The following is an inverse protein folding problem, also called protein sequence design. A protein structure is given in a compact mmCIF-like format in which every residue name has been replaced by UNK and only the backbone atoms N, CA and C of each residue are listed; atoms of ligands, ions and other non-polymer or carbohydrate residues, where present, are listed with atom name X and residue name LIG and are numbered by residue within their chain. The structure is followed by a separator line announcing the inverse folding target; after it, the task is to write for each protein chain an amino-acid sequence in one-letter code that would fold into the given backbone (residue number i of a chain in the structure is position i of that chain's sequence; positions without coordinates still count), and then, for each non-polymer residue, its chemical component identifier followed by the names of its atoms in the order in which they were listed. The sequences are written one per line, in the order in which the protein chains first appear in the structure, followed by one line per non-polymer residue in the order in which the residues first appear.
data_IF_634908986382
#
_entry.id   IF_634908986382
#
_cell.length_a   1.000
_cell.length_b   1.000
_cell.length_c   1.000
_cell.angle_alpha   90.00
_cell.angle_beta   90.00
_cell.angle_gamma   90.00
#
_symmetry.space_group_name_H-M   'P 1'
#
loop_
_entity.id
_entity.type
_entity.pdbx_description
1 polymer ?
#
# COMPACT_ATOMS: atom_id res chain seq x y z
N UNK A 1 4.02 -19.65 -21.98
CA UNK A 1 3.09 -18.44 -21.69
C UNK A 1 2.73 -17.82 -22.80
N UNK A 2 1.50 -17.68 -22.97
CA UNK A 2 0.67 -17.07 -24.31
C UNK A 2 1.53 -15.61 -24.51
N UNK A 3 2.23 -15.72 -25.20
CA UNK A 3 2.58 -14.16 -25.85
C UNK A 3 2.14 -13.78 -26.80
N UNK A 4 1.54 -12.23 -26.48
CA UNK A 4 0.79 -11.46 -27.06
C UNK A 4 1.36 -11.32 -28.42
N UNK A 5 0.79 -11.58 -29.14
CA UNK A 5 0.70 -11.64 -31.02
C UNK A 5 0.56 -10.41 -32.08
N UNK A 6 -0.31 -9.07 -31.02
CA UNK A 6 -0.34 -7.89 -31.51
C UNK A 6 0.62 -6.90 -30.83
N UNK A 7 0.51 -5.83 -31.51
CA UNK A 7 1.31 -4.54 -30.74
C UNK A 7 0.51 -4.31 -29.39
N UNK A 8 1.15 -3.44 -29.25
CA UNK A 8 0.51 -3.05 -27.53
C UNK A 8 -0.36 -2.78 -27.67
N UNK A 9 -1.38 -2.43 -27.25
CA UNK A 9 -2.37 -1.34 -27.27
C UNK A 9 -2.59 -0.23 -26.60
N UNK A 10 -2.62 1.30 -26.77
CA UNK A 10 -2.23 2.51 -25.65
C UNK A 10 -3.47 3.48 -26.05
N UNK A 11 -4.05 3.82 -24.82
CA UNK A 11 -5.29 4.64 -24.96
C UNK A 11 -4.45 6.04 -24.69
N UNK A 12 -5.35 6.83 -25.50
CA UNK A 12 -4.57 8.59 -25.06
C UNK A 12 -5.94 9.42 -24.43
N UNK A 13 -6.01 9.74 -23.62
CA UNK A 13 -7.05 10.55 -22.92
C UNK A 13 -6.38 11.95 -22.42
N UNK A 14 -6.75 12.98 -22.78
CA UNK A 14 -5.93 14.87 -22.63
C UNK A 14 -7.00 15.08 -21.77
N UNK A 15 -6.72 16.56 -21.56
CA UNK A 15 -7.65 17.21 -20.12
C UNK A 15 -8.10 18.48 -21.11
N UNK A 16 -8.14 18.70 -22.30
CA UNK A 16 -8.50 20.40 -22.79
C UNK A 16 -9.12 20.14 -24.16
N UNK A 17 -10.10 21.11 -23.96
CA UNK A 17 -10.47 21.23 -25.14
C UNK A 17 -10.22 22.45 -26.15
N UNK A 18 -9.34 23.60 -25.62
CA UNK A 18 -8.97 24.51 -25.99
C UNK A 18 -8.12 24.19 -27.42
N UNK A 19 -8.75 25.34 -28.34
CA UNK A 19 -7.70 25.10 -29.75
C UNK A 19 -6.50 24.64 -29.96
N UNK A 20 -5.72 25.26 -29.28
CA UNK A 20 -4.08 24.80 -28.80
C UNK A 20 -4.30 24.70 -27.61
N UNK A 21 -4.22 23.30 -27.12
CA UNK A 21 -4.17 22.55 -26.11
C UNK A 21 -2.98 21.66 -25.74
N UNK A 22 -1.70 22.23 -24.95
CA UNK A 22 -0.61 22.07 -24.35
C UNK A 22 -0.93 20.60 -24.32
N UNK A 23 -1.90 20.05 -23.24
CA UNK A 23 -1.83 18.93 -23.10
C UNK A 23 -1.83 17.16 -24.08
N UNK A 24 -3.45 18.08 -25.49
CA UNK A 24 -3.32 17.81 -26.33
C UNK A 24 -1.77 17.53 -27.21
N UNK A 25 -0.94 18.37 -27.05
CA UNK A 25 -0.09 18.55 -28.08
C UNK A 25 1.16 17.53 -27.24
N UNK A 26 1.14 17.80 -25.88
CA UNK A 26 1.72 16.49 -25.33
C UNK A 26 1.86 14.98 -25.40
N UNK A 27 0.30 14.64 -25.32
CA UNK A 27 -0.36 13.35 -25.72
C UNK A 27 -0.12 13.01 -27.30
N UNK A 28 -0.24 13.95 -27.82
CA UNK A 28 0.38 13.64 -29.41
C UNK A 28 1.76 13.42 -29.73
N UNK A 29 2.40 14.22 -29.05
CA UNK A 29 4.32 13.70 -29.26
C UNK A 29 4.19 12.42 -28.30
N UNK A 30 4.13 12.21 -26.86
CA UNK A 30 3.86 10.64 -26.46
C UNK A 30 3.72 10.07 -27.66
N UNK A 31 2.35 10.10 -28.04
CA UNK A 31 1.43 9.19 -28.97
C UNK A 31 2.69 8.74 -30.25
N UNK A 32 3.58 9.63 -31.09
CA UNK A 32 4.40 9.62 -31.90
C UNK A 32 5.82 8.34 -31.31
N UNK A 33 6.24 9.11 -30.14
CA UNK A 33 7.68 7.88 -29.45
C UNK A 33 7.06 6.79 -29.18
N UNK A 34 5.61 6.52 -28.86
CA UNK A 34 5.46 5.20 -28.39
C UNK A 34 4.96 3.87 -29.59
N UNK A 35 4.40 5.13 -30.57
CA UNK A 35 4.01 4.45 -32.00
C UNK A 35 5.70 3.86 -32.89
N UNK A 36 6.33 4.31 -32.54
CA UNK A 36 8.07 4.67 -32.97
C UNK A 36 8.48 3.10 -32.02
N UNK A 37 8.06 2.94 -30.75
CA UNK A 37 8.70 2.23 -30.45
C UNK A 37 7.58 0.70 -30.25
N UNK A 38 6.43 0.43 -31.38
CA UNK A 38 5.63 -0.10 -31.73
C UNK A 38 4.54 -1.06 -31.42
N UNK A 39 4.13 0.49 -30.43
CA UNK A 39 2.37 0.28 -30.24
C UNK A 39 1.59 0.67 -30.89
N UNK A 40 0.26 0.57 -30.90
CA UNK A 40 -0.95 0.76 -31.04
C UNK A 40 -1.74 1.66 -30.44
N UNK A 41 -1.62 2.86 -30.97
CA UNK A 41 -2.28 4.44 -30.27
C UNK A 41 -3.64 4.90 -30.51
N UNK A 42 -4.17 4.65 -29.95
CA UNK A 42 -5.81 5.63 -30.30
C UNK A 42 -5.87 7.06 -29.29
N UNK A 43 -6.83 7.78 -29.52
CA UNK A 43 -7.16 8.87 -28.91
C UNK A 43 -8.68 8.94 -28.24
N UNK A 44 -9.16 9.25 -27.56
CA UNK A 44 -10.68 9.78 -27.01
C UNK A 44 -10.36 11.06 -27.53
N UNK A 45 -11.39 11.63 -28.82
CA UNK A 45 -12.17 13.31 -28.35
C UNK A 45 -13.14 13.17 -26.93
N UNK A 46 -12.56 13.99 -26.58
CA UNK A 46 -13.52 14.42 -25.26
C UNK A 46 -14.76 15.62 -25.68
N UNK A 47 -14.82 16.26 -26.78
CA UNK A 47 -15.57 17.27 -27.11
C UNK A 47 -17.15 16.95 -26.74
N UNK A 48 -17.36 15.75 -27.07
CA UNK A 48 -19.40 15.70 -26.64
C UNK A 48 -19.27 14.83 -25.57
N UNK A 49 -18.97 14.54 -25.08
CA UNK A 49 -18.60 13.65 -23.76
C UNK A 49 -19.55 14.20 -22.69
N UNK A 50 -21.06 13.89 -22.41
CA UNK A 50 -21.85 14.53 -21.55
C UNK A 50 -21.17 14.40 -20.09
N UNK A 51 -21.38 15.63 -19.14
CA UNK A 51 -21.23 15.27 -17.69
C UNK A 51 -21.33 13.91 -17.16
N UNK A 52 -20.63 12.99 -16.18
CA UNK A 52 -21.10 12.08 -15.47
C UNK A 52 -22.21 12.42 -14.88
N UNK A 53 -23.02 11.38 -15.08
CA UNK A 53 -24.30 11.62 -14.11
C UNK A 53 -25.68 11.92 -15.09
N UNK A 54 -25.02 12.71 -15.86
CA UNK A 54 -26.34 13.69 -16.88
C UNK A 54 -27.40 12.91 -18.14
N UNK A 55 -26.48 11.97 -18.46
CA UNK A 55 -27.31 10.72 -19.31
C UNK A 55 -27.23 9.54 -19.26
N UNK A 56 -27.70 8.50 -19.09
CA UNK A 56 -27.93 7.12 -19.26
C UNK A 56 -26.63 6.87 -19.91
N UNK A 57 -25.83 5.42 -19.40
CA UNK A 57 -24.41 5.16 -20.35
C UNK A 57 -24.20 4.64 -21.61
N UNK A 58 -25.54 4.34 -21.77
CA UNK A 58 -25.90 3.93 -23.16
C UNK A 58 -25.23 5.14 -24.21
N UNK A 59 -24.79 6.38 -23.68
CA UNK A 59 -24.87 7.79 -24.57
C UNK A 59 -23.56 6.77 -25.61
N UNK A 60 -23.06 7.52 -27.04
CA UNK A 60 -22.27 7.33 -28.23
C UNK A 60 -21.20 7.55 -27.94
N UNK A 61 -20.83 8.88 -26.60
CA UNK A 61 -19.54 8.98 -26.16
C UNK A 61 -18.76 8.18 -25.32
N UNK A 62 -20.22 7.92 -24.44
CA UNK A 62 -19.78 6.84 -23.76
C UNK A 62 -19.23 5.70 -23.39
N UNK A 63 -20.20 4.81 -24.56
CA UNK A 63 -19.61 4.14 -24.86
C UNK A 63 -18.50 3.93 -25.88
N UNK A 64 -18.09 4.68 -26.80
CA UNK A 64 -16.75 5.11 -27.33
C UNK A 64 -16.01 5.27 -26.59
N UNK A 65 -15.84 5.54 -25.57
CA UNK A 65 -14.67 5.64 -24.00
C UNK A 65 -14.46 4.55 -23.46
N UNK A 66 -15.52 3.45 -23.36
CA UNK A 66 -15.63 2.40 -22.50
C UNK A 66 -14.86 1.13 -23.19
N UNK A 67 -15.34 1.22 -24.66
CA UNK A 67 -14.77 0.26 -25.50
C UNK A 67 -13.65 1.03 -25.98
N UNK A 68 -13.12 1.91 -25.79
CA UNK A 68 -11.66 2.49 -25.93
C UNK A 68 -10.84 2.15 -25.11
N UNK A 69 -11.58 2.13 -23.57
CA UNK A 69 -10.59 1.85 -22.45
C UNK A 69 -10.81 0.49 -22.53
N UNK A 70 -11.66 -0.42 -22.64
CA UNK A 70 -11.22 -1.82 -22.94
C UNK A 70 -10.28 -2.69 -23.78
N UNK A 71 -10.29 -1.60 -25.28
CA UNK A 71 -9.45 -2.36 -25.75
C UNK A 71 -8.02 -1.58 -25.64
N UNK A 72 -7.63 -1.32 -24.58
CA UNK A 72 -6.41 -0.78 -24.26
C UNK A 72 -5.68 -1.84 -23.21
N UNK A 73 -4.34 -1.90 -23.19
CA UNK A 73 -3.63 -2.81 -22.44
C UNK A 73 -2.88 -1.63 -21.81
N UNK A 74 -2.60 -0.28 -22.01
CA UNK A 74 -2.15 0.83 -21.14
C UNK A 74 -3.14 2.01 -21.41
N UNK A 75 -2.30 3.23 -20.81
CA UNK A 75 -3.32 3.90 -21.08
C UNK A 75 -2.05 5.28 -20.69
N UNK A 76 -2.57 6.92 -21.27
CA UNK A 76 -1.63 8.07 -20.98
C UNK A 76 -2.86 8.91 -20.88
N UNK A 77 -2.64 9.35 -19.65
CA UNK A 77 -3.68 11.02 -19.59
C UNK A 77 -2.57 11.86 -19.49
N UNK A 78 -2.92 12.92 -20.10
CA UNK A 78 -2.38 14.06 -20.10
C UNK A 78 -3.59 15.54 -19.84
N UNK A 79 -3.16 15.91 -18.49
CA UNK A 79 -3.53 16.80 -17.76
C UNK A 79 -3.21 17.89 -17.82
N UNK A 80 -3.99 19.20 -18.42
CA UNK A 80 -3.18 20.84 -18.02
C UNK A 80 -3.38 20.78 -16.05
N UNK A 81 -2.56 21.91 -15.83
CA UNK A 81 -2.90 21.77 -14.02
C UNK A 81 -3.86 23.51 -14.26
N UNK A 82 -5.07 23.34 -13.62
CA UNK A 82 -6.26 24.57 -13.62
C UNK A 82 -5.85 24.66 -12.52
N UNK A 83 -6.06 25.67 -11.62
CA UNK A 83 -6.27 26.06 -10.30
C UNK A 83 -5.83 25.15 -9.61
N UNK A 84 -4.35 24.90 -10.01
CA UNK A 84 -3.33 23.96 -8.90
C UNK A 84 -4.00 22.53 -9.19
N UNK A 85 -4.89 21.66 -9.51
CA UNK A 85 -5.06 20.92 -9.85
C UNK A 85 -5.61 20.51 -11.70
N UNK A 86 -6.04 18.77 -11.30
CA UNK A 86 -6.44 18.25 -12.52
C UNK A 86 -7.81 18.94 -13.35
N UNK A 87 -7.74 18.96 -14.67
CA UNK A 87 -9.03 19.78 -15.26
C UNK A 87 -10.45 18.78 -15.04
N UNK A 88 -11.59 19.57 -15.33
CA UNK A 88 -12.39 18.57 -15.04
C UNK A 88 -12.90 17.91 -16.08
N UNK A 89 -12.21 18.29 -17.46
CA UNK A 89 -12.56 17.36 -18.09
C UNK A 89 -11.73 16.14 -18.49
N UNK A 90 -10.61 15.79 -17.93
CA UNK A 90 -10.09 14.34 -17.94
C UNK A 90 -10.86 13.77 -16.40
N UNK A 91 -10.96 14.54 -15.74
CA UNK A 91 -11.68 14.05 -14.50
C UNK A 91 -13.43 13.39 -15.20
N UNK A 92 -14.22 14.28 -15.95
CA UNK A 92 -15.25 13.73 -16.50
C UNK A 92 -14.77 12.34 -17.18
N UNK A 93 -14.03 12.35 -18.06
CA UNK A 93 -13.46 10.82 -18.55
C UNK A 93 -13.52 9.90 -17.52
N UNK A 94 -12.61 10.29 -16.67
CA UNK A 94 -12.33 8.88 -15.66
C UNK A 94 -13.13 8.66 -15.36
N UNK A 95 -14.66 9.69 -15.11
CA UNK A 95 -15.41 9.34 -14.27
C UNK A 95 -16.87 7.93 -14.54
N UNK A 96 -16.18 8.19 -16.53
CA UNK A 96 -17.07 7.37 -17.07
C UNK A 96 -16.61 5.97 -17.27
N UNK A 97 -15.75 5.67 -16.64
CA UNK A 97 -15.16 4.37 -16.89
C UNK A 97 -15.00 3.67 -15.03
N UNK A 98 -15.84 2.83 -15.46
CA UNK A 98 -16.48 1.96 -14.26
C UNK A 98 -15.27 0.94 -13.69
N UNK A 99 -15.01 0.66 -12.54
CA UNK A 99 -14.88 -0.43 -12.39
C UNK A 99 -15.14 -2.02 -12.61
N UNK A 100 -16.03 -1.80 -12.94
CA UNK A 100 -16.96 -3.09 -13.12
C UNK A 100 -17.85 -2.69 -14.25
N UNK A 101 -18.10 -3.38 -15.07
CA UNK A 101 -19.38 -3.60 -16.30
C UNK A 101 -19.58 -5.05 -16.36
N UNK A 102 -20.63 -5.93 -15.57
CA UNK A 102 -20.71 -7.40 -15.02
C UNK A 102 -19.16 -8.20 -14.83
N UNK A 103 -19.05 -8.97 -15.85
CA UNK A 103 -17.71 -9.48 -15.86
C UNK A 103 -16.02 -9.00 -16.32
N UNK A 104 -16.61 -7.60 -17.10
CA UNK A 104 -15.48 -7.10 -17.80
C UNK A 104 -15.01 -6.10 -16.99
N UNK A 105 -13.41 -5.63 -16.71
CA UNK A 105 -12.88 -4.52 -15.68
C UNK A 105 -11.96 -3.90 -16.92
N UNK A 106 -12.75 -2.54 -17.31
CA UNK A 106 -11.48 -1.79 -18.29
C UNK A 106 -10.54 -1.28 -18.20
N UNK A 107 -10.31 -1.04 -16.71
CA UNK A 107 -8.63 -0.52 -15.85
C UNK A 107 -8.21 -1.42 -15.45
N UNK A 108 -8.92 -2.26 -14.73
CA UNK A 108 -7.89 -3.31 -13.95
C UNK A 108 -6.37 -3.92 -14.57
N UNK A 109 -5.30 -3.93 -13.68
CA UNK A 109 -4.88 -4.66 -14.29
C UNK A 109 -3.70 -4.19 -15.31
N UNK A 110 -4.27 -3.05 -15.80
CA UNK A 110 -3.76 -2.01 -17.14
C UNK A 110 -2.54 -0.96 -16.83
N UNK A 111 -1.53 -1.11 -17.74
CA UNK A 111 -0.43 0.39 -17.19
C UNK A 111 -1.17 1.69 -17.15
N UNK A 112 -0.39 1.97 -16.56
CA UNK A 112 -0.87 4.29 -16.67
C UNK A 112 0.12 5.13 -16.92
N UNK A 113 0.50 5.70 -17.63
CA UNK A 113 1.41 6.87 -17.27
C UNK A 113 0.68 7.74 -17.25
N UNK A 114 1.23 9.18 -16.19
CA UNK A 114 0.52 10.23 -15.97
C UNK A 114 1.40 11.35 -16.25
N UNK A 115 0.89 12.57 -16.97
CA UNK A 115 1.49 13.38 -17.46
C UNK A 115 0.54 14.41 -17.30
N UNK A 116 1.64 15.93 -16.85
CA UNK A 116 1.14 17.08 -17.15
C UNK A 116 1.58 18.05 -17.81
N UNK A 117 0.81 19.19 -18.19
CA UNK A 117 1.30 20.96 -18.41
C UNK A 117 1.13 21.58 -17.70
N UNK A 118 1.98 22.56 -16.98
CA UNK A 118 1.18 24.17 -16.84
C UNK A 118 1.56 25.62 -17.92
N UNK A 119 0.90 26.29 -17.05
CA UNK A 119 1.36 27.21 -17.71
C UNK A 119 2.45 28.58 -17.16
N UNK A 120 2.59 27.70 -15.99
CA UNK A 120 3.38 28.55 -15.12
C UNK A 120 4.74 27.99 -14.81
N UNK A 121 5.26 28.33 -13.50
CA UNK A 121 6.37 27.15 -13.12
C UNK A 121 6.01 25.79 -12.92
N UNK A 122 7.21 24.70 -12.84
CA UNK A 122 7.25 23.48 -12.38
C UNK A 122 6.29 23.21 -11.02
N UNK A 123 4.96 22.25 -11.54
CA UNK A 123 4.00 21.93 -10.38
C UNK A 123 4.26 20.09 -10.37
N UNK A 124 3.40 19.22 -10.05
CA UNK A 124 3.06 18.08 -9.68
C UNK A 124 1.78 17.99 -9.03
N UNK A 125 0.76 18.63 -8.99
CA UNK A 125 -0.19 18.60 -8.33
C UNK A 125 -1.31 17.67 -9.26
N UNK A 126 -1.57 17.76 -10.59
CA UNK A 126 -2.19 17.45 -11.45
C UNK A 126 -1.71 15.86 -11.71
N UNK A 127 -0.40 15.65 -11.84
CA UNK A 127 -0.09 14.05 -12.23
C UNK A 127 -0.35 13.77 -10.63
N UNK A 128 -0.05 13.72 -9.43
CA UNK A 128 -0.16 13.27 -8.11
C UNK A 128 -1.51 12.61 -7.93
N UNK A 129 -2.67 13.85 -8.22
CA UNK A 129 -3.73 13.37 -8.53
C UNK A 129 -3.92 11.96 -9.46
N UNK A 130 -3.74 12.75 -10.80
CA UNK A 130 -4.03 11.42 -11.14
C UNK A 130 -3.21 9.64 -11.06
N UNK A 131 -2.04 9.77 -10.41
CA UNK A 131 -1.58 8.68 -10.21
C UNK A 131 -2.58 8.20 -8.68
N UNK A 132 -3.00 8.90 -7.83
CA UNK A 132 -4.17 8.12 -7.09
C UNK A 132 -5.32 7.70 -7.78
N UNK A 133 -6.07 8.42 -8.54
CA UNK A 133 -6.98 8.05 -9.46
C UNK A 133 -6.50 6.72 -10.15
N UNK A 134 -5.41 6.32 -10.97
CA UNK A 134 -4.81 5.32 -11.29
C UNK A 134 -4.49 4.28 -10.63
N UNK A 135 -4.48 4.20 -9.24
CA UNK A 135 -4.72 3.77 -8.11
C UNK A 135 -5.90 3.12 -7.84
N UNK A 136 -6.70 4.19 -7.98
CA UNK A 136 -8.26 3.41 -7.32
C UNK A 136 -9.18 2.60 -8.67
N UNK A 137 -8.30 3.31 -9.83
CA UNK A 137 -8.56 2.27 -11.09
C UNK A 137 -8.15 0.55 -11.16
N UNK A 138 -7.92 0.51 -10.03
CA UNK A 138 -6.79 -0.56 -10.30
C UNK A 138 -5.95 -0.65 -11.61
N UNK A 139 -5.06 0.46 -11.71
CA UNK A 139 -4.28 0.57 -13.24
C UNK A 139 -2.59 0.12 -12.09
N UNK A 140 -1.88 -0.61 -12.75
CA UNK A 140 -0.37 -0.31 -12.82
C UNK A 140 0.05 0.83 -13.35
N UNK A 141 0.43 2.36 -12.14
CA UNK A 141 0.59 3.40 -12.72
C UNK A 141 2.57 3.67 -12.49
N UNK A 142 3.15 3.45 -13.89
CA UNK A 142 4.30 3.24 -13.77
C UNK A 142 4.87 4.22 -12.81
N UNK A 143 6.27 3.87 -12.61
CA UNK A 143 7.01 4.75 -11.58
C UNK A 143 7.42 6.46 -12.54
N UNK A 144 8.03 6.21 -13.32
CA UNK A 144 8.25 7.92 -14.54
C UNK A 144 6.52 8.36 -14.73
N UNK A 145 6.98 9.99 -14.56
CA UNK A 145 6.09 10.76 -14.98
C UNK A 145 6.33 12.62 -15.42
N UNK A 146 5.80 12.84 -16.27
CA UNK A 146 5.91 13.90 -16.87
C UNK A 146 5.63 15.40 -16.66
N UNK A 147 5.85 16.30 -16.46
CA UNK A 147 5.53 17.39 -16.22
C UNK A 147 6.46 18.79 -16.27
N UNK A 148 5.77 19.39 -17.83
CA UNK A 148 6.30 20.45 -18.26
C UNK A 148 5.68 21.98 -17.91
N UNK A 149 6.63 22.54 -17.40
CA UNK A 149 6.56 24.12 -17.18
C UNK A 149 6.72 24.96 -17.89
N UNK A 150 5.65 25.95 -17.89
CA UNK A 150 5.48 26.84 -19.12
C UNK A 150 5.50 26.55 -20.57
N UNK A 151 4.44 25.11 -20.58
CA UNK A 151 4.42 25.02 -21.92
C UNK A 151 4.33 25.13 -23.38
N UNK A 152 3.87 27.03 -23.32
CA UNK A 152 3.69 27.87 -24.23
C UNK A 152 4.97 27.80 -25.25
N UNK A 153 6.51 27.65 -24.44
CA UNK A 153 7.80 27.77 -24.83
C UNK A 153 7.88 26.64 -24.97
N UNK A 154 7.61 25.30 -24.71
CA UNK A 154 7.82 23.89 -25.03
C UNK A 154 7.35 23.92 -26.74
N UNK A 155 6.35 24.40 -26.49
CA UNK A 155 5.83 23.92 -28.04
C UNK A 155 5.77 25.20 -29.25
N UNK A 156 6.51 24.86 -29.98
CA UNK A 156 6.09 26.07 -31.22
C UNK A 156 5.05 26.02 -32.49
N UNK A 157 4.67 27.22 -32.92
CA UNK A 157 3.60 27.14 -33.56
C UNK A 157 3.26 25.89 -34.50
N UNK A 158 4.24 25.38 -34.98
CA UNK A 158 4.11 24.02 -35.37
C UNK A 158 3.63 22.79 -34.77
N UNK A 159 3.27 22.82 -33.11
CA UNK A 159 2.46 22.05 -32.57
C UNK A 159 3.41 21.31 -32.05
N UNK A 160 4.60 20.36 -32.47
CA UNK A 160 5.60 19.26 -32.53
C UNK A 160 6.04 19.92 -31.46
N UNK A 161 6.92 19.26 -29.85
CA UNK A 161 7.81 19.85 -28.84
C UNK A 161 9.07 19.99 -29.41
N UNK A 162 9.72 21.18 -28.87
CA UNK A 162 11.48 21.51 -28.82
C UNK A 162 11.93 20.14 -28.21
N UNK A 163 13.47 20.40 -28.61
CA UNK A 163 14.09 19.41 -28.29
C UNK A 163 14.37 20.14 -26.53
N UNK A 164 14.16 19.39 -25.77
CA UNK A 164 14.50 19.75 -24.22
C UNK A 164 14.56 18.67 -23.33
N UNK A 165 15.18 18.61 -22.12
CA UNK A 165 15.18 17.79 -20.99
C UNK A 165 13.68 17.55 -20.72
N UNK A 166 12.91 18.26 -21.06
CA UNK A 166 11.17 18.03 -21.33
C UNK A 166 10.99 16.94 -21.98
N UNK A 167 11.09 17.20 -23.45
CA UNK A 167 11.57 16.00 -24.16
C UNK A 167 11.40 14.83 -24.06
N UNK A 168 12.75 15.03 -23.38
CA UNK A 168 13.70 13.74 -23.08
C UNK A 168 12.99 13.02 -22.03
N UNK A 169 12.47 13.67 -21.06
CA UNK A 169 11.47 12.99 -19.80
C UNK A 169 10.02 12.20 -20.49
N UNK A 170 9.84 12.78 -21.56
CA UNK A 170 8.54 12.34 -22.43
C UNK A 170 8.93 10.83 -22.93
N UNK A 171 10.20 10.79 -23.22
CA UNK A 171 10.58 9.70 -24.05
C UNK A 171 10.93 8.59 -23.08
N UNK A 172 11.50 8.92 -22.11
CA UNK A 172 12.48 8.11 -20.45
C UNK A 172 10.45 7.49 -20.27
N UNK A 173 9.49 8.24 -20.31
CA UNK A 173 7.95 8.20 -19.74
C UNK A 173 7.08 6.80 -20.83
N UNK A 174 7.63 7.07 -21.98
CA UNK A 174 6.96 6.38 -22.64
C UNK A 174 7.57 5.18 -23.21
N UNK A 175 8.95 4.87 -23.09
CA UNK A 175 10.09 3.91 -22.87
C UNK A 175 9.48 2.88 -21.81
N UNK A 176 9.59 3.32 -20.61
CA UNK A 176 8.84 3.03 -19.22
C UNK A 176 7.51 2.21 -19.40
N UNK A 177 6.78 3.02 -20.08
CA UNK A 177 5.52 2.69 -20.27
C UNK A 177 5.03 1.19 -21.22
N UNK A 178 5.74 1.55 -22.27
CA UNK A 178 6.01 0.18 -23.24
C UNK A 178 6.78 -1.09 -22.37
N UNK A 179 7.73 -0.79 -21.97
CA UNK A 179 8.52 -1.85 -21.34
C UNK A 179 7.48 -2.66 -20.17
N UNK A 180 6.87 -1.85 -19.44
CA UNK A 180 6.21 -2.40 -18.51
C UNK A 180 4.37 -3.13 -18.94
N UNK A 181 4.03 -1.82 -20.16
CA UNK A 181 3.05 -2.90 -20.74
C UNK A 181 3.05 -4.30 -21.46
N UNK A 182 4.35 -4.69 -22.19
CA UNK A 182 4.90 -5.52 -22.85
C UNK A 182 5.20 -6.70 -21.53
N UNK A 183 5.68 -5.96 -20.41
CA UNK A 183 5.60 -6.78 -19.17
C UNK A 183 4.57 -7.55 -18.55
N UNK A 184 3.41 -7.21 -18.56
CA UNK A 184 2.45 -6.87 -17.98
C UNK A 184 1.05 -7.54 -18.60
N UNK A 185 1.22 -7.70 -19.68
CA UNK A 185 -0.47 -7.45 -20.72
C UNK A 185 -0.57 -8.88 -20.77
N UNK A 186 0.28 -10.01 -20.96
CA UNK A 186 -0.01 -11.29 -21.13
C UNK A 186 -0.38 -12.00 -19.75
N UNK A 187 -0.17 -11.36 -18.03
CA UNK A 187 0.37 -11.48 -17.04
C UNK A 187 -1.13 -11.56 -16.28
N UNK A 188 -1.99 -10.56 -16.95
CA UNK A 188 -2.96 -9.64 -16.15
C UNK A 188 -3.89 -10.50 -15.67
N UNK A 189 -4.30 -11.82 -15.85
CA UNK A 189 -5.29 -12.70 -15.32
C UNK A 189 -4.98 -13.13 -13.73
N UNK A 190 -3.29 -13.53 -14.12
CA UNK A 190 -2.69 -13.84 -12.95
C UNK A 190 -2.41 -12.92 -12.06
N UNK A 191 -1.92 -11.99 -11.93
CA UNK A 191 -1.46 -10.54 -11.38
C UNK A 191 -2.83 -10.02 -10.99
N UNK A 192 -4.07 -10.11 -11.45
CA UNK A 192 -5.57 -9.96 -10.64
C UNK A 192 -6.52 -10.75 -10.04
N UNK A 193 -5.68 -12.20 -10.23
CA UNK A 193 -6.39 -13.46 -9.54
C UNK A 193 -6.12 -13.05 -7.55
N UNK A 194 -7.24 -12.21 -7.22
CA UNK A 194 -6.91 -12.25 -5.54
C UNK A 194 -7.39 -13.37 -4.77
N UNK A 195 -6.62 -13.47 -3.66
CA UNK A 195 -6.89 -14.48 -2.26
C UNK A 195 -8.05 -13.97 -1.91
N UNK A 196 -8.09 -12.87 -1.45
CA UNK A 196 -10.01 -12.42 -1.31
C UNK A 196 -10.94 -12.86 -2.10
N UNK A 197 -10.79 -12.57 -3.04
CA UNK A 197 -12.01 -12.80 -4.09
C UNK A 197 -11.91 -14.38 -4.34
N UNK A 198 -10.97 -15.11 -4.34
CA UNK A 198 -11.11 -17.12 -4.07
C UNK A 198 -11.66 -17.30 -2.83
N UNK A 199 -11.45 -16.65 -1.71
CA UNK A 199 -12.19 -17.02 -0.73
C UNK A 199 -13.70 -16.53 -0.61
N UNK A 200 -13.98 -15.43 -1.08
CA UNK A 200 -15.60 -15.22 -1.39
C UNK A 200 -15.83 -16.08 -2.42
N UNK A 201 -15.40 -16.57 -3.33
CA UNK A 201 -16.05 -17.17 -4.36
C UNK A 201 -16.99 -18.80 -3.30
N UNK A 202 -15.54 -19.42 -2.88
CA UNK A 202 -15.80 -20.57 -2.15
C UNK A 202 -16.84 -20.36 -0.89
N UNK A 203 -17.36 -18.93 -0.35
CA UNK A 203 -17.85 -18.81 0.59
C UNK A 203 -19.34 -18.72 -0.01
N UNK A 204 -19.57 -18.28 -1.61
CA UNK A 204 -20.86 -18.40 -2.27
C UNK A 204 -20.64 -19.98 -2.70
N UNK A 205 -19.84 -20.68 -3.28
CA UNK A 205 -19.71 -21.79 -3.45
C UNK A 205 -21.09 -22.92 -2.45
N UNK A 206 -20.08 -22.53 -1.24
CA UNK A 206 -20.68 -23.11 -0.05
C UNK A 206 -22.14 -23.56 0.61
N UNK A 207 -22.29 -22.10 0.01
CA UNK A 207 -23.76 -21.38 0.51
C UNK A 207 -24.56 -21.74 -0.84
N UNK A 208 -24.40 -22.01 -1.63
CA UNK A 208 -24.93 -22.20 -3.02
C UNK A 208 -25.42 -23.67 -3.20
N UNK A 209 -24.81 -24.10 -2.48
CA UNK A 209 -24.51 -25.71 -2.55
C UNK A 209 -25.74 -26.33 -1.23
N UNK A 210 -26.18 -25.28 -0.54
CA UNK A 210 -27.14 -25.40 0.60
C UNK A 210 -28.64 -24.97 -0.05
N UNK A 211 -28.60 -24.39 -1.14
CA UNK A 211 -29.87 -23.99 -1.73
C UNK A 211 -30.18 -24.63 -2.79
N UNK A 212 -29.65 -25.86 -3.01
CA UNK A 212 -30.54 -26.51 -3.89
C UNK A 212 -30.94 -27.83 -2.80
N UNK A 213 -31.87 -27.76 -2.14
CA UNK A 213 -32.78 -28.47 -1.04
C UNK A 213 -34.08 -28.43 -2.86
N UNK A 214 -33.90 -29.42 -3.95
CA UNK A 214 -35.25 -30.08 -4.19
C UNK A 214 -35.40 -31.11 -3.27
N UNK A 215 -36.99 -30.65 -2.58
CA UNK A 215 -37.75 -31.60 -2.35
C UNK A 215 -37.92 -32.72 -3.48
N UNK A 216 -37.23 -33.92 -2.06
CA UNK A 216 -37.41 -35.14 -2.82
C UNK A 216 -38.15 -36.18 -1.43
N UNK A 217 -39.44 -36.45 -1.33
CA UNK A 217 -39.72 -37.04 -0.42
C UNK A 217 -38.87 -38.37 0.06
N UNK A 218 -38.95 -38.62 1.16
CA UNK A 218 -37.93 -39.90 2.06
C UNK A 218 -39.20 -40.68 2.30
N UNK A 219 -38.58 -42.08 1.43
CA UNK A 219 -38.82 -43.36 2.00
C UNK A 219 -37.77 -44.04 2.32
N UNK A 220 -37.59 -43.89 3.43
CA UNK A 220 -37.15 -44.83 4.62
C UNK A 220 -36.19 -46.50 3.55
N UNK A 221 -35.50 -47.07 4.43
CA UNK A 221 -34.93 -48.35 4.35
C UNK A 221 -34.10 -49.40 3.54
N UNK A 222 -33.48 -49.65 3.53
CA UNK A 222 -32.86 -50.67 4.10
C UNK A 222 -31.17 -50.47 3.70
N UNK A 223 -30.32 -50.52 5.27
CA UNK A 223 -29.03 -51.11 5.14
C UNK A 223 -29.19 -52.09 6.88
N UNK A 224 -28.41 -53.39 6.16
CA UNK A 224 -29.05 -55.02 7.26
C UNK A 224 -27.62 -54.94 7.94
N UNK A 225 -27.68 -55.43 9.52
CA UNK A 225 -26.26 -55.58 9.94
C UNK A 225 -24.76 -54.27 10.57
N UNK A 226 -25.43 -53.81 11.81
CA UNK A 226 -25.71 -54.49 13.23
C UNK A 226 -24.17 -54.82 13.82
N UNK A 227 -24.15 -53.99 15.05
CA UNK A 227 -24.73 -53.84 16.19
C UNK A 227 -24.20 -52.40 17.39
N UNK A 228 -24.74 -52.16 18.03
CA UNK A 228 -24.95 -50.89 18.43
C UNK A 228 -24.21 -50.97 19.59
N UNK A 229 -23.98 -50.04 20.53
CA UNK A 229 -23.74 -49.76 21.58
C UNK A 229 -23.46 -48.32 22.01
N UNK A 230 -24.47 -47.89 23.29
CA UNK A 230 -25.01 -46.70 23.62
C UNK A 230 -23.81 -46.27 24.61
N UNK A 231 -23.41 -45.33 25.02
CA UNK A 231 -23.31 -44.34 26.20
C UNK A 231 -23.37 -43.07 26.41
N UNK A 232 -24.13 -42.58 26.87
CA UNK A 232 -25.06 -41.52 27.19
C UNK A 232 -23.80 -41.01 28.53
N UNK A 233 -23.56 -39.58 28.29
CA UNK A 233 -22.74 -38.61 29.41
C UNK A 233 -21.32 -38.79 30.02
N UNK A 234 -20.31 -37.96 29.55
CA UNK A 234 -19.19 -38.01 31.09
C UNK A 234 -19.06 -36.49 31.15
N UNK A 235 -18.88 -35.89 32.05
CA UNK A 235 -18.67 -34.41 32.91
C UNK A 235 -17.31 -33.92 32.59
N UNK A 236 -16.47 -32.95 32.68
CA UNK A 236 -15.71 -32.02 32.84
C UNK A 236 -14.74 -32.86 33.53
N UNK A 237 -13.12 -32.98 33.60
CA UNK A 237 -12.34 -32.67 34.34
C UNK A 237 -10.62 -33.09 33.59
N UNK A 238 -9.76 -32.19 34.06
CA UNK A 238 -8.77 -32.13 33.33
C UNK A 238 -7.89 -33.60 33.21
N UNK A 239 -6.82 -33.37 32.70
CA UNK A 239 -5.37 -34.25 32.64
C UNK A 239 -4.29 -33.61 32.55
N UNK A 240 -3.03 -33.38 33.18
CA UNK A 240 -1.68 -32.70 32.52
C UNK A 240 -0.94 -34.00 31.42
N UNK A 241 -0.01 -33.30 31.03
CA UNK A 241 0.91 -33.53 29.91
C UNK A 241 1.56 -34.91 30.78
N UNK A 242 2.69 -36.35 30.19
CA UNK A 242 2.88 -36.23 28.76
C UNK A 242 3.53 -37.79 28.53
N UNK A 243 3.77 -38.34 27.73
CA UNK A 243 4.94 -39.65 26.69
C UNK A 243 4.70 -39.53 25.42
N UNK A 244 5.89 -39.88 25.03
CA UNK A 244 6.61 -40.45 24.01
C UNK A 244 6.66 -42.04 23.92
N UNK A 245 6.52 -43.18 23.57
CA UNK A 245 7.31 -43.82 22.68
C UNK A 245 6.88 -44.83 21.37
N UNK A 246 7.33 -45.03 20.32
CA UNK A 246 7.89 -46.17 19.56
C UNK A 246 6.69 -47.49 19.08
N UNK A 247 6.23 -47.91 18.36
CA UNK A 247 6.93 -49.59 17.87
C UNK A 247 6.82 -49.97 16.27
N UNK A 248 7.48 -50.69 15.37
CA UNK A 248 7.84 -51.15 14.40
C UNK A 248 6.98 -52.18 13.27
N UNK A 249 7.46 -51.74 12.13
CA UNK A 249 7.21 -52.79 11.09
C UNK A 249 5.99 -53.14 10.55
N UNK A 250 5.74 -52.91 9.15
CA UNK A 250 5.54 -52.97 7.85
C UNK A 250 4.97 -54.09 7.43
N UNK A 251 4.05 -54.36 6.02
CA UNK A 251 4.69 -54.77 5.23
C UNK A 251 4.38 -53.30 3.86
N UNK A 252 5.05 -53.36 2.68
CA UNK A 252 4.67 -52.71 1.27
C UNK A 252 3.94 -52.71 0.19
N UNK A 253 3.25 -51.57 -0.10
CA UNK A 253 2.82 -51.24 -1.39
C UNK A 253 1.55 -51.81 -2.20
N UNK A 254 1.21 -51.65 -3.39
CA UNK A 254 1.57 -50.08 -4.04
C UNK A 254 0.29 -48.99 -4.46
N UNK A 255 0.87 -47.50 -4.37
CA UNK A 255 0.05 -46.72 -4.80
C UNK A 255 1.70 -45.91 -5.87
N UNK A 256 1.90 -45.83 -7.01
CA UNK A 256 2.79 -45.40 -7.78
C UNK A 256 2.13 -43.87 -8.07
N UNK A 257 3.63 -43.36 -8.04
CA UNK A 257 4.02 -41.93 -8.28
C UNK A 257 2.95 -40.65 -8.00
N UNK A 258 4.22 -40.21 -6.84
CA UNK A 258 4.67 -38.32 -6.45
C UNK A 258 5.70 -38.60 -6.86
N UNK A 259 6.48 -37.66 -7.78
CA UNK A 259 7.69 -37.27 -7.75
C UNK A 259 8.21 -36.11 -6.35
N UNK A 260 8.28 -36.51 -5.46
CA UNK A 260 9.34 -35.93 -4.24
C UNK A 260 10.74 -36.32 -4.93
N UNK A 261 11.22 -35.02 -5.54
CA UNK A 261 12.57 -34.90 -5.15
C UNK A 261 13.12 -34.55 -4.38
N UNK A 262 14.28 -35.68 -3.33
CA UNK A 262 15.10 -34.49 -3.09
C UNK A 262 16.06 -33.90 -3.69
N UNK A 263 16.70 -32.95 -3.19
CA UNK A 263 17.21 -31.70 -3.61
C UNK A 263 18.94 -32.68 -2.97
N UNK A 264 19.94 -33.62 -3.51
CA UNK A 264 20.95 -34.19 -2.69
C UNK A 264 22.00 -32.74 -3.66
N UNK A 265 22.83 -32.23 -2.40
CA UNK A 265 24.13 -31.63 -2.57
C UNK A 265 23.74 -30.06 -3.34
N UNK A 266 23.75 -29.05 -2.36
CA UNK A 266 24.23 -28.24 -3.00
C UNK A 266 25.65 -27.55 -3.10
N UNK A 267 26.36 -27.37 -4.22
CA UNK A 267 27.83 -26.93 -4.26
C UNK A 267 27.78 -25.18 -3.54
N UNK A 268 28.40 -24.94 -2.87
CA UNK A 268 28.70 -23.96 -2.31
C UNK A 268 29.73 -23.28 -3.52
N UNK A 269 28.64 -22.08 -4.64
CA UNK A 269 29.45 -21.27 -5.14
C UNK A 269 29.14 -19.93 -4.35
N UNK A 270 30.31 -18.95 -4.43
CA UNK A 270 30.09 -18.14 -3.52
C UNK A 270 29.43 -16.73 -4.18
N UNK A 271 28.04 -16.24 -4.88
CA UNK A 271 27.48 -15.09 -4.95
C UNK A 271 28.08 -14.10 -4.04
N UNK A 272 28.15 -13.01 -4.61
CA UNK A 272 28.93 -11.54 -3.30
C UNK A 272 27.17 -11.09 -3.95
N UNK A 273 27.09 -10.18 -2.98
CA UNK A 273 26.03 -9.34 -2.73
C UNK A 273 24.49 -9.64 -3.30
N UNK A 274 23.29 -9.95 -2.61
CA UNK A 274 22.07 -9.83 -2.52
C UNK A 274 21.38 -8.70 -1.50
N UNK A 275 20.73 -7.80 -1.98
CA UNK A 275 20.57 -6.54 -0.50
C UNK A 275 19.08 -7.63 -0.03
N UNK A 276 18.93 -7.83 0.66
CA UNK A 276 17.65 -8.43 1.57
C UNK A 276 16.45 -7.16 2.00
N UNK A 277 15.58 -7.06 0.90
CA UNK A 277 14.58 -6.54 0.65
C UNK A 277 13.20 -7.65 0.15
N UNK A 278 12.10 -7.82 1.28
CA UNK A 278 11.01 -8.90 0.66
C UNK A 278 10.98 -10.22 1.11
N UNK A 279 11.07 -10.33 2.04
CA UNK A 279 10.82 -11.38 2.98
C UNK A 279 9.63 -10.64 3.82
N UNK A 280 8.36 -10.40 3.29
CA UNK A 280 7.08 -10.09 4.21
C UNK A 280 6.16 -10.93 3.71
N UNK A 281 6.66 -12.24 3.91
CA UNK A 281 5.32 -13.45 3.71
C UNK A 281 5.52 -14.54 4.55
N UNK A 282 5.56 -13.74 5.69
CA UNK A 282 4.46 -14.67 7.00
C UNK A 282 3.70 -14.40 7.96
N UNK A 283 2.25 -14.34 8.21
CA UNK A 283 1.52 -13.60 8.88
C UNK A 283 1.87 -13.27 10.38
N UNK A 284 2.95 -12.29 10.38
CA UNK A 284 3.76 -12.06 11.64
C UNK A 284 3.09 -10.51 11.71
N UNK A 285 2.37 -10.09 12.44
CA UNK A 285 1.93 -8.54 12.42
C UNK A 285 3.22 -7.92 13.35
N UNK A 286 3.31 -6.89 12.17
CA UNK A 286 5.25 -6.64 12.26
C UNK A 286 4.46 -5.24 13.45
N UNK A 287 4.57 -5.36 14.78
CA UNK A 287 4.34 -4.05 15.57
C UNK A 287 5.53 -2.80 14.68
N UNK A 288 4.38 -2.02 14.86
CA UNK A 288 5.44 -0.65 14.81
C UNK A 288 6.31 0.11 15.43
N UNK A 289 7.37 0.18 15.09
CA UNK A 289 8.64 0.60 16.17
C UNK A 289 8.35 2.36 16.19
N UNK A 290 8.52 2.30 17.80
CA UNK A 290 8.30 3.87 18.19
C UNK A 290 9.35 4.46 18.79
N UNK A 291 10.02 5.53 18.75
CA UNK A 291 11.12 6.02 19.45
C UNK A 291 10.04 7.37 19.94
N UNK A 292 10.43 7.79 21.03
CA UNK A 292 10.58 9.11 21.89
C UNK A 292 11.86 9.31 22.57
N UNK A 293 11.63 10.80 22.01
CA UNK A 293 12.93 11.47 21.87
C UNK A 293 13.21 12.80 23.12
N UNK A 294 13.87 13.16 23.74
CA UNK A 294 13.89 14.25 24.31
C UNK A 294 15.66 14.77 24.59
N UNK A 295 15.29 16.36 24.64
CA UNK A 295 17.07 16.60 25.01
C UNK A 295 17.72 15.98 26.25
N UNK A 296 17.12 16.35 27.23
CA UNK A 296 17.52 15.51 29.20
C UNK A 296 16.12 14.41 28.94
N UNK A 297 17.08 13.31 28.67
CA UNK A 297 16.62 11.88 28.96
C UNK A 297 16.37 11.24 30.36
N UNK A 298 16.24 12.18 31.39
CA UNK A 298 15.97 11.35 33.20
C UNK A 298 14.21 11.92 33.20
N UNK A 299 12.97 12.54 32.57
CA UNK A 299 11.79 12.52 33.40
C UNK A 299 11.09 12.14 32.17
N UNK A 300 10.60 12.85 31.43
CA UNK A 300 9.33 12.60 30.29
C UNK A 300 9.26 11.71 29.49
N UNK A 301 10.30 11.43 28.61
CA UNK A 301 10.72 10.55 27.82
C UNK A 301 10.72 8.98 28.24
N UNK A 302 11.35 9.12 29.45
CA UNK A 302 11.20 7.87 30.15
C UNK A 302 9.69 7.37 30.82
N UNK A 303 8.87 8.24 31.07
CA UNK A 303 7.84 8.26 31.39
C UNK A 303 6.68 7.94 30.22
N UNK A 304 6.98 8.32 29.21
CA UNK A 304 6.29 7.97 28.16
C UNK A 304 6.67 6.42 27.59
N UNK A 305 8.37 6.07 27.78
CA UNK A 305 8.46 4.66 27.53
C UNK A 305 8.22 3.72 28.48
N UNK A 306 7.41 4.07 29.69
CA UNK A 306 7.27 3.41 30.55
C UNK A 306 5.71 2.96 30.60
N UNK A 307 4.87 3.98 30.19
CA UNK A 307 3.80 3.62 29.71
C UNK A 307 3.35 3.02 28.23
N UNK A 308 4.45 3.36 27.18
CA UNK A 308 4.73 2.85 25.87
C UNK A 308 4.61 1.27 26.23
N UNK A 309 5.38 0.92 26.84
CA UNK A 309 6.13 -0.86 26.98
C UNK A 309 4.68 -1.23 27.93
N UNK A 310 4.14 -0.65 28.78
CA UNK A 310 3.10 -1.03 29.78
C UNK A 310 1.67 -1.41 29.15
N UNK A 311 1.72 -0.38 27.97
CA UNK A 311 -0.16 -0.18 27.57
C UNK A 311 -0.27 -0.82 26.07
N UNK A 312 0.93 -0.67 25.79
CA UNK A 312 1.11 -1.12 24.41
C UNK A 312 1.56 -2.38 24.15
N UNK A 313 2.08 -3.44 25.07
CA UNK A 313 2.68 -4.56 25.35
C UNK A 313 2.06 -5.63 24.02
N UNK A 314 2.74 -6.03 22.94
CA UNK A 314 1.86 -6.84 21.95
C UNK A 314 1.60 -5.85 20.54
N UNK A 315 1.47 -4.60 21.05
CA UNK A 315 1.15 -4.33 19.98
C UNK A 315 2.34 -3.13 18.82
N UNK A 316 3.21 -2.24 20.20
CA UNK A 316 3.88 -1.50 19.86
C UNK A 316 5.20 -1.70 20.03
N UNK A 317 6.26 -1.40 19.48
CA UNK A 317 7.81 -2.16 19.97
C UNK A 317 8.37 -0.33 20.41
N UNK A 318 8.79 -0.43 21.35
CA UNK A 318 8.93 1.34 22.13
C UNK A 318 10.83 1.30 22.71
N UNK A 319 11.09 2.08 21.73
CA UNK A 319 12.12 3.15 22.64
C UNK A 319 12.56 4.56 22.43
N UNK A 320 13.46 4.87 24.01
CA UNK A 320 13.59 5.91 23.91
C UNK A 320 15.07 6.42 24.17
N UNK A 321 14.90 7.54 23.44
CA UNK A 321 16.79 8.49 23.80
C UNK A 321 17.13 9.70 24.11
N UNK A 322 17.93 9.99 24.76
CA UNK A 322 18.43 11.42 24.88
C UNK A 322 19.31 12.17 23.92
N UNK A 323 19.22 13.44 23.87
CA UNK A 323 20.29 13.90 23.50
C UNK A 323 21.90 13.98 23.99
N UNK A 324 21.90 13.80 25.42
CA UNK A 324 22.43 12.96 26.40
C UNK A 324 22.07 11.67 26.76
N UNK A 325 23.24 10.82 27.89
CA UNK A 325 23.00 9.71 28.93
C UNK A 325 22.58 10.13 30.18
N UNK A 326 21.43 10.19 30.46
CA UNK A 326 20.91 10.54 31.76
C UNK A 326 20.46 9.31 32.58
N UNK A 327 20.78 8.90 33.83
CA UNK A 327 19.91 8.22 35.00
C UNK A 327 18.65 8.84 34.85
N UNK A 328 17.13 7.93 35.52
CA UNK A 328 16.09 8.30 35.58
C UNK A 328 15.85 8.95 36.70
N UNK A 329 15.48 10.37 36.64
CA UNK A 329 14.94 11.26 37.49
C UNK A 329 14.17 10.20 38.78
N UNK A 330 14.70 10.55 40.11
CA UNK A 330 13.91 10.20 41.25
C UNK A 330 12.58 10.35 41.42
N UNK A 331 11.87 11.29 41.18
CA UNK A 331 10.81 11.80 41.24
C UNK A 331 9.82 11.44 40.00
N UNK A 332 10.48 11.13 38.71
CA UNK A 332 9.86 10.26 38.11
C UNK A 332 9.27 8.93 38.44
N UNK A 333 10.64 8.65 39.15
CA UNK A 333 10.18 6.21 39.59
C UNK A 333 9.12 6.96 40.62
N UNK A 334 9.43 7.61 41.55
CA UNK A 334 8.28 7.94 42.42
C UNK A 334 6.63 7.92 42.23
N UNK A 335 6.60 8.87 41.11
CA UNK A 335 5.09 8.84 40.55
C UNK A 335 4.65 7.89 39.35
N UNK A 336 5.75 7.06 39.01
CA UNK A 336 5.17 6.11 38.16
C UNK A 336 5.30 4.57 38.88
N UNK A 337 6.28 4.39 40.04
CA UNK A 337 5.41 3.60 41.20
C UNK A 337 4.22 3.78 42.02
N UNK A 338 4.08 5.08 42.01
CA UNK A 338 2.23 5.21 42.43
C UNK A 338 1.70 4.23 41.99
N UNK A 339 1.26 3.90 40.26
CA UNK A 339 0.88 3.10 39.47
C UNK A 339 1.03 2.08 38.94
N UNK A 340 2.09 1.60 39.75
CA UNK A 340 2.42 0.49 39.29
C UNK A 340 3.22 0.25 38.57
N UNK A 341 3.92 1.45 37.70
CA UNK A 341 5.07 0.51 36.64
C UNK A 341 6.53 1.44 37.42
N UNK A 342 6.94 0.28 37.26
CA UNK A 342 8.46 0.48 37.43
C UNK A 342 9.55 0.75 36.09
N UNK A 343 10.05 2.18 36.40
CA UNK A 343 10.88 2.29 35.20
C UNK A 343 12.59 2.85 35.67
N UNK A 344 12.73 1.93 37.05
CA UNK A 344 14.09 2.34 37.61
C UNK A 344 15.17 2.12 37.06
N UNK A 345 14.86 0.62 35.95
CA UNK A 345 15.73 0.39 35.09
C UNK A 345 16.40 0.49 33.56
N UNK A 346 15.38 1.75 33.68
CA UNK A 346 15.56 2.44 32.24
C UNK A 346 16.76 3.14 32.16
N UNK A 347 17.51 3.21 31.09
CA UNK A 347 18.23 3.75 30.63
C UNK A 347 18.38 4.05 29.27
N UNK A 348 18.92 5.89 29.40
CA UNK A 348 18.90 6.57 27.75
C UNK A 348 20.13 6.43 27.00
N UNK A 349 20.23 6.12 25.61
CA UNK A 349 21.05 5.78 24.57
C UNK A 349 20.96 7.07 24.17
N UNK A 350 22.38 7.47 23.26
CA UNK A 350 22.21 8.78 22.91
C UNK A 350 21.83 9.08 21.41
N UNK A 351 20.92 9.51 20.63
CA UNK A 351 19.89 9.42 19.68
C UNK A 351 20.90 9.15 18.79
N UNK A 352 22.38 9.65 18.30
CA UNK A 352 23.20 9.31 17.66
C UNK A 352 23.38 7.91 17.38
N UNK A 353 23.31 6.91 18.43
CA UNK A 353 23.03 5.40 18.38
C UNK A 353 21.97 4.93 17.45
N UNK A 354 20.91 5.24 17.03
CA UNK A 354 19.81 4.94 16.35
C UNK A 354 19.65 5.62 15.02
N UNK A 355 19.11 4.62 14.02
CA UNK A 355 19.18 5.67 12.51
C UNK A 355 17.44 5.74 12.34
N UNK A 356 16.81 6.93 12.16
CA UNK A 356 15.42 7.35 12.10
C UNK A 356 14.70 6.25 11.54
N UNK A 357 15.62 6.01 10.27
CA UNK A 357 14.87 4.81 9.66
C UNK A 357 14.50 2.91 10.13
N UNK A 358 14.94 3.27 11.20
CA UNK A 358 14.51 1.78 11.77
C UNK A 358 12.97 1.90 12.63
N UNK A 359 12.54 3.01 12.72
CA UNK A 359 11.69 3.49 13.56
C UNK A 359 9.97 3.96 12.14
N UNK A 360 8.64 3.35 13.23
CA UNK A 360 7.77 3.95 12.24
C UNK A 360 7.13 5.29 12.99
N UNK A 361 7.79 5.50 13.79
CA UNK A 361 6.85 7.03 14.83
C UNK A 361 7.97 7.38 15.50
N UNK A 362 7.57 8.60 15.44
CA UNK A 362 8.92 9.35 16.35
C UNK A 362 8.39 10.52 16.98
N UNK A 363 8.30 10.62 18.37
CA UNK A 363 7.64 11.71 19.28
C UNK A 363 8.77 12.23 20.11
N UNK A 364 8.72 13.54 19.81
CA UNK A 364 9.36 15.16 20.69
C UNK A 364 9.05 15.34 22.04
N UNK A 365 9.46 14.71 22.82
CA UNK A 365 8.51 15.11 24.21
C UNK A 365 8.93 16.81 25.01
N UNK A 366 9.39 17.71 24.38
CA UNK A 366 10.46 18.60 24.70
C UNK A 366 9.72 20.09 24.25
N UNK A 367 9.27 20.02 22.77
CA UNK A 367 8.37 20.93 21.92
C UNK A 367 9.72 21.68 21.30
N UNK A 368 10.90 20.91 21.16
CA UNK A 368 12.10 21.01 20.76
C UNK A 368 12.77 20.68 19.37
N UNK A 369 11.40 20.14 18.26
CA UNK A 369 11.16 19.23 17.43
C UNK A 369 12.59 20.09 15.98
N UNK A 370 12.87 21.01 16.44
CA UNK A 370 13.73 22.07 16.01
C UNK A 370 15.19 21.58 15.80
N UNK A 371 15.64 20.58 16.90
CA UNK A 371 17.13 20.62 17.22
C UNK A 371 17.06 18.46 17.02
N UNK A 372 16.28 18.24 16.46
CA UNK A 372 16.41 16.86 16.15
C UNK A 372 16.84 16.78 14.50
N UNK A 373 18.10 16.12 14.31
CA UNK A 373 18.85 15.56 12.90
C UNK A 373 17.69 15.72 11.58
N UNK A 374 17.18 16.25 10.48
CA UNK A 374 16.43 16.41 9.86
C UNK A 374 15.84 15.15 9.65
N UNK A 375 16.66 13.75 9.24
CA UNK A 375 15.97 12.35 9.02
C UNK A 375 14.94 11.81 10.64
N UNK A 376 14.90 12.81 11.98
CA UNK A 376 13.88 12.44 12.46
C UNK A 376 12.39 12.64 12.38
N UNK A 377 12.98 13.99 12.03
CA UNK A 377 11.77 14.73 11.50
C UNK A 377 10.72 14.69 10.47
N UNK A 378 11.58 14.49 9.23
CA UNK A 378 11.17 13.46 8.43
C UNK A 378 10.46 12.26 8.31
N UNK A 379 10.09 11.34 9.06
CA UNK A 379 9.33 10.61 9.24
C UNK A 379 8.04 10.58 8.75
N UNK A 380 7.04 9.71 8.82
CA UNK A 380 6.02 9.21 8.02
C UNK A 380 4.58 10.15 9.32
N UNK A 381 5.21 9.68 10.49
CA UNK A 381 4.61 10.25 12.04
C UNK A 381 5.50 10.59 12.62
N UNK A 382 5.35 11.65 12.90
CA UNK A 382 6.12 12.77 14.09
C UNK A 382 4.86 13.61 14.49
N UNK A 383 5.39 13.55 15.43
CA UNK A 383 4.97 14.67 16.59
C UNK A 383 5.69 15.05 17.15
N UNK A 384 5.19 16.66 18.18
CA UNK A 384 6.06 17.30 18.90
C UNK A 384 5.26 17.40 20.05
N UNK A 385 5.15 16.90 20.99
CA UNK A 385 4.80 17.14 22.33
C UNK A 385 4.77 18.03 23.34
N UNK A 386 4.68 19.03 23.45
CA UNK A 386 4.85 20.38 23.89
C UNK A 386 4.28 19.95 25.81
N UNK A 387 5.03 19.54 26.77
CA UNK A 387 4.87 18.63 27.62
C UNK A 387 6.45 19.82 28.68
N UNK A 388 5.52 20.05 29.80
CA UNK A 388 6.42 20.71 30.56
C UNK A 388 7.36 20.42 31.45
N UNK A 389 8.85 20.99 31.40
CA UNK A 389 9.69 20.03 32.48
C UNK A 389 9.47 19.75 33.47
N UNK A 390 9.21 18.64 34.30
CA UNK A 390 9.59 18.83 36.44
C UNK A 390 10.14 18.71 37.00
N UNK A 391 11.14 18.74 36.24
CA UNK A 391 12.64 19.24 36.84
C UNK A 391 12.82 20.02 37.64
N UNK A 392 13.20 20.21 38.94
CA UNK A 392 13.38 20.82 40.13
C UNK A 392 11.78 21.80 40.70
N UNK A 393 10.83 21.10 40.04
CA UNK A 393 9.54 21.45 40.18
C UNK A 393 8.91 20.42 41.65
N UNK A 394 7.80 20.66 42.00
CA UNK A 394 7.09 20.02 43.41
C UNK A 394 6.27 18.63 42.75
N UNK A 395 6.56 17.50 43.29
CA UNK A 395 6.11 16.54 42.86
C UNK A 395 4.47 16.12 42.35
N UNK A 396 3.75 17.42 43.03
CA UNK A 396 2.45 17.46 42.30
C UNK A 396 2.53 17.65 40.95
N UNK A 397 3.39 18.51 40.08
CA UNK A 397 4.08 18.57 38.78
C UNK A 397 4.12 17.52 37.77
N UNK A 398 4.79 17.01 38.44
CA UNK A 398 5.64 15.26 38.14
C UNK A 398 4.14 14.23 37.83
N UNK A 399 3.21 14.35 38.35
CA UNK A 399 1.97 13.71 38.72
C UNK A 399 1.01 14.29 37.23
N UNK A 400 0.70 15.88 37.28
CA UNK A 400 0.05 16.13 36.03
C UNK A 400 0.63 15.98 35.30
N UNK A 401 2.23 16.19 35.10
CA UNK A 401 3.24 15.65 33.64
C UNK A 401 2.66 14.13 33.01
N UNK A 402 2.58 13.14 34.42
CA UNK A 402 2.72 11.81 34.23
C UNK A 402 1.27 11.87 33.28
N UNK A 403 0.09 11.84 33.84
CA UNK A 403 -1.18 12.04 33.32
C UNK A 403 -1.21 12.78 32.17
N UNK A 404 -0.95 13.51 31.78
CA UNK A 404 -0.83 14.15 30.28
C UNK A 404 0.06 13.10 29.61
N UNK A 405 1.12 12.73 29.96
CA UNK A 405 1.47 11.79 29.05
C UNK A 405 1.18 10.58 28.73
N UNK A 406 0.34 9.59 30.24
CA UNK A 406 -0.49 8.56 29.73
C UNK A 406 -1.01 9.38 28.79
N UNK A 407 -2.27 9.99 28.87
CA UNK A 407 -3.63 10.39 27.85
C UNK A 407 -2.69 10.31 26.12
N UNK A 408 -1.94 10.99 26.11
CA UNK A 408 -0.90 10.97 24.94
C UNK A 408 -0.55 9.85 24.32
N UNK A 409 0.35 8.85 25.21
CA UNK A 409 0.40 7.66 24.96
C UNK A 409 -0.43 6.34 24.05
N UNK A 410 -1.66 6.83 25.46
CA UNK A 410 -2.87 6.02 25.07
C UNK A 410 -3.67 6.16 23.10
N UNK A 411 -4.08 7.57 22.94
CA UNK A 411 -3.76 8.16 21.94
C UNK A 411 -2.93 7.41 20.58
N UNK A 412 -1.24 7.76 20.66
CA UNK A 412 -0.87 6.98 20.02
C UNK A 412 -0.61 5.23 19.23
N UNK A 413 -0.96 4.93 20.92
CA UNK A 413 -1.28 3.59 20.60
C UNK A 413 -2.29 3.27 20.03
N UNK A 414 -3.44 4.12 19.88
CA UNK A 414 -4.66 3.48 19.11
C UNK A 414 -4.57 4.03 17.44
N UNK A 415 -3.58 4.99 17.50
CA UNK A 415 -3.25 5.45 16.12
C UNK A 415 -2.65 4.53 15.30
N UNK A 416 -1.75 3.68 16.24
CA UNK A 416 -0.32 2.86 15.63
C UNK A 416 -0.82 1.03 15.71
N UNK A 417 -1.77 0.82 16.59
CA UNK A 417 -2.15 -0.50 16.80
C UNK A 417 -3.69 -1.19 16.01
#
# INVERSE_FOLDING_TARGET
MIQSTHKPRILFLYGSLRQRSYSRLLAEEAARIITELGAEVRFFDPRELPIYGSVPDTHAKVQELRELSQWSEGQVWSSPELHGNISGIIKNQIDWIPLSIGAIRPTQGRTLAVMQVSGGSQSFNAVNTLRILGRWLRMFTIPNQSSVAKAYQEFPEGGTMKDSPYRDRVIDVMEELYKFTILLRDQVDYLTDRYSERKEKEKKTVLGVGCWGRCFLIPISLFPYFPISLFPYFPISLFPYPLISLFPHFPISPFPYFPISLFPHFPISPFPHFPISLIKFLGVKIMKKVMFACRKNSCRSQIAEGFAKTLGAGKIAVTSSGLEAAKVHPGAIEVMQEIGIDITDQTSKPIRDFNPEDYDAVISLCGCGVNLPEGWVLQEIFEDWLIDDPDGQPIETFRRVRDEIKAKVIGLIEQLS
#
